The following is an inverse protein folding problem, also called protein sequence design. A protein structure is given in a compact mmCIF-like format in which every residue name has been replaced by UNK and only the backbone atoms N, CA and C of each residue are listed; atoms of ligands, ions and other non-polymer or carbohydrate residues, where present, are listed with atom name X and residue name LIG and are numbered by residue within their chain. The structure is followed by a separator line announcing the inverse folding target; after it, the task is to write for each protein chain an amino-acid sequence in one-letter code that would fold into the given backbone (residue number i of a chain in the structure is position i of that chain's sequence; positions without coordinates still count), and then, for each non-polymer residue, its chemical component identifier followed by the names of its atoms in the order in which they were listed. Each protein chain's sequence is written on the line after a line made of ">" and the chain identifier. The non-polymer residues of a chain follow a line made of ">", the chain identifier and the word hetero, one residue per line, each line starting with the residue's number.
data_IF_359191817624
#
_entry.id   IF_359191817624
#
_cell.length_a   1.000
_cell.length_b   1.000
_cell.length_c   1.000
_cell.angle_alpha   90.00
_cell.angle_beta   90.00
_cell.angle_gamma   90.00
#
_symmetry.space_group_name_H-M   'P 1'
#
loop_
_entity.id
_entity.type
_entity.pdbx_description
1 polymer ?
#
# COMPACT_ATOMS: atom_id res chain seq x y z
N UNK A 1 -28.24 34.69 38.93
CA UNK A 1 -27.42 35.11 37.73
C UNK A 1 -25.95 34.55 37.32
N UNK A 2 -26.31 33.77 36.31
CA UNK A 2 -25.09 33.06 35.87
C UNK A 2 -24.58 33.99 34.46
N UNK A 3 -23.68 34.35 34.72
CA UNK A 3 -22.53 35.20 33.12
C UNK A 3 -22.91 33.74 32.23
N UNK A 4 -22.87 34.21 30.64
CA UNK A 4 -23.02 33.56 29.23
C UNK A 4 -20.83 33.12 29.48
N UNK A 5 -20.76 32.41 28.95
CA UNK A 5 -19.71 31.75 28.67
C UNK A 5 -18.75 32.78 27.60
N UNK A 6 -17.67 32.45 27.52
CA UNK A 6 -17.01 33.73 26.40
C UNK A 6 -17.32 32.76 24.83
N UNK A 7 -17.63 31.58 24.60
CA UNK A 7 -17.94 31.61 23.27
C UNK A 7 -18.94 31.83 22.32
N UNK A 8 -20.25 31.86 23.47
CA UNK A 8 -21.64 32.42 22.91
C UNK A 8 -21.99 33.71 22.39
N UNK A 9 -20.67 34.48 21.63
CA UNK A 9 -20.92 35.81 20.92
C UNK A 9 -20.18 35.49 19.83
N UNK A 10 -20.01 34.64 19.04
CA UNK A 10 -19.53 35.00 17.32
C UNK A 10 -20.73 34.39 16.74
N UNK A 11 -21.58 35.75 16.17
CA UNK A 11 -21.92 36.35 15.43
C UNK A 11 -21.82 35.88 14.09
N UNK A 12 -21.90 34.71 13.21
CA UNK A 12 -21.55 34.77 11.85
C UNK A 12 -21.41 36.24 10.89
N UNK A 13 -20.40 36.62 10.17
CA UNK A 13 -20.98 37.57 9.23
C UNK A 13 -21.41 36.84 8.00
N UNK A 14 -22.28 37.73 7.34
CA UNK A 14 -23.48 37.19 6.53
C UNK A 14 -22.58 36.84 5.01
N UNK A 15 -22.47 35.50 4.64
CA UNK A 15 -22.44 35.18 3.28
C UNK A 15 -23.26 35.86 2.42
N UNK A 16 -21.86 36.70 1.65
CA UNK A 16 -22.26 37.34 0.22
C UNK A 16 -23.09 36.68 -0.37
N UNK A 17 -24.02 37.25 -1.11
CA UNK A 17 -24.78 36.55 -2.09
C UNK A 17 -24.11 35.71 -2.90
N UNK A 18 -24.44 34.49 -3.95
CA UNK A 18 -24.26 34.21 -5.14
C UNK A 18 -24.38 35.21 -6.25
N UNK A 19 -23.13 34.69 -7.08
CA UNK A 19 -22.85 35.57 -8.26
C UNK A 19 -24.21 35.03 -9.24
N UNK A 20 -25.22 36.05 -9.30
CA UNK A 20 -25.98 35.61 -10.76
C UNK A 20 -25.35 34.89 -11.74
N UNK A 21 -26.21 33.43 -12.55
CA UNK A 21 -25.76 32.81 -13.27
C UNK A 21 -25.51 34.25 -14.78
N UNK A 22 -24.64 33.62 -15.41
CA UNK A 22 -24.65 34.34 -16.89
C UNK A 22 -24.82 33.87 -17.33
N UNK A 23 -25.83 33.95 -19.12
CA UNK A 23 -26.38 33.89 -19.91
C UNK A 23 -25.44 32.99 -20.73
N UNK A 24 -26.03 31.73 -20.71
CA UNK A 24 -24.94 31.05 -22.23
C UNK A 24 -24.60 31.37 -22.94
N UNK A 25 -25.84 32.54 -23.85
CA UNK A 25 -25.15 33.09 -25.15
C UNK A 25 -24.53 34.21 -24.98
N UNK A 26 -23.01 34.25 -24.00
CA UNK A 26 -22.51 35.27 -23.50
C UNK A 26 -21.11 34.72 -24.19
N UNK A 27 -20.58 33.45 -24.48
CA UNK A 27 -19.65 32.81 -24.99
C UNK A 27 -19.71 32.11 -26.21
N UNK A 28 -19.17 33.11 -27.22
CA UNK A 28 -18.33 33.19 -28.57
C UNK A 28 -17.18 32.74 -28.30
N UNK A 29 -17.21 31.81 -28.34
CA UNK A 29 -15.54 30.99 -28.35
C UNK A 29 -15.13 31.75 -30.08
N UNK A 30 -13.69 32.41 -29.84
CA UNK A 30 -13.16 32.87 -31.21
C UNK A 30 -12.77 31.25 -31.91
N UNK A 31 -13.51 31.69 -32.89
CA UNK A 31 -12.92 30.53 -34.11
C UNK A 31 -11.65 29.94 -33.95
N UNK A 32 -11.63 28.86 -33.88
CA UNK A 32 -9.93 27.73 -34.06
C UNK A 32 -9.79 28.34 -35.35
N UNK A 33 -8.04 28.29 -35.45
CA UNK A 33 -8.26 28.71 -37.10
C UNK A 33 -7.93 27.35 -37.73
N UNK A 34 -8.28 27.43 -38.63
CA UNK A 34 -8.57 26.14 -39.76
C UNK A 34 -7.02 25.64 -39.80
N UNK A 35 -7.25 23.84 -40.00
CA UNK A 35 -5.56 23.66 -39.58
C UNK A 35 -5.32 23.88 -41.33
N UNK A 36 -3.80 23.87 -41.07
CA UNK A 36 -3.39 24.10 -42.52
C UNK A 36 -2.63 22.62 -43.05
N UNK A 37 -3.56 22.82 -44.33
CA UNK A 37 -3.39 20.77 -44.88
C UNK A 37 -1.93 20.94 -45.09
N UNK A 38 -0.84 20.18 -44.18
CA UNK A 38 0.00 19.79 -44.45
C UNK A 38 0.56 18.60 -45.62
N UNK A 39 0.95 19.23 -46.91
CA UNK A 39 1.65 18.06 -47.97
C UNK A 39 1.75 16.48 -47.31
N UNK A 40 1.12 16.00 -47.84
CA UNK A 40 1.07 14.06 -47.34
C UNK A 40 2.40 13.58 -47.37
N UNK A 41 3.26 14.47 -48.64
CA UNK A 41 4.41 13.66 -48.80
C UNK A 41 6.06 13.67 -47.76
N UNK A 42 5.10 14.96 -46.85
CA UNK A 42 6.74 14.92 -45.67
C UNK A 42 6.53 13.47 -44.51
N UNK A 43 5.23 12.34 -45.24
CA UNK A 43 5.18 11.49 -44.10
C UNK A 43 5.89 9.98 -44.79
N UNK A 44 6.27 10.10 -46.28
CA UNK A 44 7.11 9.09 -46.58
C UNK A 44 8.67 9.16 -46.52
N UNK A 45 9.22 10.10 -45.82
CA UNK A 45 10.76 10.14 -45.41
C UNK A 45 10.76 8.70 -44.12
N UNK A 46 11.84 7.77 -44.80
CA UNK A 46 11.77 6.64 -43.32
C UNK A 46 12.55 7.23 -42.37
N UNK A 47 11.75 7.17 -41.49
CA UNK A 47 12.26 7.63 -39.75
C UNK A 47 13.42 6.82 -39.69
N UNK A 48 14.34 7.51 -39.45
CA UNK A 48 15.87 6.81 -39.09
C UNK A 48 15.62 6.01 -37.92
N UNK A 49 16.17 4.77 -37.80
CA UNK A 49 15.99 4.28 -36.96
C UNK A 49 16.72 4.77 -35.64
N UNK A 50 16.09 4.75 -34.17
CA UNK A 50 16.00 5.89 -33.07
C UNK A 50 17.64 4.69 -32.80
N UNK A 51 18.60 5.50 -32.72
CA UNK A 51 19.94 4.89 -32.38
C UNK A 51 19.73 4.48 -30.97
N UNK A 52 20.09 2.89 -30.70
CA UNK A 52 20.23 2.31 -29.38
C UNK A 52 20.59 3.71 -28.42
N UNK A 53 19.75 3.85 -27.61
CA UNK A 53 20.27 5.45 -26.80
C UNK A 53 21.03 4.29 -25.58
N UNK A 54 22.41 4.96 -25.07
CA UNK A 54 23.09 4.07 -23.95
C UNK A 54 22.34 3.45 -23.21
N UNK A 55 22.08 2.20 -22.57
CA UNK A 55 21.50 1.59 -21.60
C UNK A 55 21.53 2.79 -20.52
N UNK A 56 20.07 3.03 -19.84
CA UNK A 56 20.20 4.00 -19.07
C UNK A 56 20.56 3.69 -17.78
N UNK A 57 21.27 2.16 -17.24
CA UNK A 57 21.62 1.69 -16.12
C UNK A 57 23.32 1.28 -16.71
N UNK A 58 24.23 1.47 -16.18
CA UNK A 58 25.64 0.73 -16.61
C UNK A 58 25.71 -0.74 -15.86
N UNK A 59 25.18 -1.66 -17.20
CA UNK A 59 24.94 -3.06 -16.70
C UNK A 59 26.66 -3.93 -16.63
N UNK A 60 27.38 -2.97 -17.16
CA UNK A 60 28.81 -4.00 -17.26
C UNK A 60 29.66 -3.32 -15.95
N UNK A 61 29.00 -2.63 -14.92
CA UNK A 61 29.21 -2.95 -13.85
C UNK A 61 29.01 -3.40 -12.43
N UNK A 62 28.22 -4.58 -13.09
CA UNK A 62 27.88 -5.60 -12.48
C UNK A 62 28.79 -6.62 -12.65
N UNK A 63 29.08 -7.38 -11.54
CA UNK A 63 29.24 -9.14 -11.37
C UNK A 63 28.30 -9.79 -12.35
N UNK A 64 28.58 -11.19 -13.55
CA UNK A 64 27.56 -11.82 -13.91
C UNK A 64 26.84 -12.12 -13.69
N UNK A 65 26.32 -12.67 -12.44
CA UNK A 65 25.20 -13.21 -11.37
C UNK A 65 24.35 -11.86 -11.35
N UNK A 66 24.88 -11.25 -10.89
CA UNK A 66 24.10 -9.51 -10.48
C UNK A 66 23.61 -8.83 -12.22
N UNK A 67 24.77 -9.03 -12.85
CA UNK A 67 23.67 -8.85 -14.12
C UNK A 67 22.30 -9.67 -15.16
N UNK A 68 22.74 -11.46 -14.67
CA UNK A 68 21.72 -12.30 -15.01
C UNK A 68 20.43 -11.47 -14.26
N UNK A 69 20.64 -11.65 -13.18
CA UNK A 69 19.46 -10.77 -12.30
C UNK A 69 18.42 -9.80 -12.52
N UNK A 70 19.46 -8.89 -12.87
CA UNK A 70 19.10 -7.66 -13.83
C UNK A 70 18.10 -7.79 -15.36
N UNK A 71 18.71 -9.13 -15.75
CA UNK A 71 18.12 -8.66 -17.31
C UNK A 71 17.55 -9.79 -16.84
N UNK A 72 17.38 -10.46 -16.13
CA UNK A 72 16.12 -11.81 -15.95
C UNK A 72 14.43 -10.96 -15.62
N UNK A 73 13.63 -10.46 -16.68
CA UNK A 73 12.74 -9.54 -15.89
C UNK A 73 11.30 -10.12 -16.02
N UNK A 74 11.61 -11.42 -16.97
CA UNK A 74 9.70 -12.06 -16.75
C UNK A 74 10.03 -13.21 -16.16
N UNK A 75 8.87 -13.63 -15.57
CA UNK A 75 9.07 -14.76 -14.65
C UNK A 75 9.08 -14.50 -13.55
N UNK A 76 8.85 -15.64 -12.50
CA UNK A 76 9.07 -15.82 -11.17
C UNK A 76 10.90 -15.63 -11.11
N UNK A 77 11.23 -14.72 -10.35
CA UNK A 77 12.70 -14.80 -9.71
C UNK A 77 13.15 -14.83 -8.52
N UNK A 78 14.49 -15.69 -7.97
CA UNK A 78 14.42 -15.19 -6.51
C UNK A 78 15.87 -15.32 -6.90
N UNK A 79 16.48 -14.53 -5.79
CA UNK A 79 17.98 -14.21 -6.06
C UNK A 79 18.75 -14.68 -4.59
N UNK A 80 19.19 -14.92 -4.24
CA UNK A 80 20.16 -15.67 -3.10
C UNK A 80 21.02 -14.79 -3.09
N UNK A 81 21.77 -14.12 -1.83
CA UNK A 81 22.80 -13.42 -1.73
C UNK A 81 23.02 -13.19 -0.57
N UNK A 82 24.33 -13.32 -0.03
CA UNK A 82 24.66 -12.60 1.39
C UNK A 82 24.63 -11.46 1.43
N UNK A 83 24.83 -11.25 2.70
CA UNK A 83 25.19 -9.94 3.57
C UNK A 83 26.21 -9.22 2.38
N UNK A 84 26.33 -7.81 1.98
CA UNK A 84 27.12 -7.03 1.25
C UNK A 84 27.46 -7.45 -0.01
N UNK A 85 26.45 -8.40 -0.32
CA UNK A 85 26.98 -9.38 -2.03
C UNK A 85 25.98 -8.01 -2.99
N UNK A 86 25.35 -6.98 -2.98
CA UNK A 86 25.01 -6.08 -3.77
C UNK A 86 23.19 -5.97 -3.76
N UNK A 87 22.46 -7.29 -3.08
CA UNK A 87 21.21 -7.30 -3.22
C UNK A 87 20.05 -5.91 -3.15
N UNK A 88 20.37 -5.17 -2.49
CA UNK A 88 19.45 -3.62 -2.89
C UNK A 88 19.75 -3.37 -4.11
N UNK A 89 21.27 -3.14 -4.47
CA UNK A 89 21.84 -2.40 -5.57
C UNK A 89 20.87 -3.51 -7.15
N UNK A 90 20.78 -4.95 -7.30
CA UNK A 90 20.55 -5.35 -8.27
C UNK A 90 19.19 -5.46 -8.25
N UNK A 91 18.57 -5.25 -7.08
CA UNK A 91 16.88 -4.28 -6.88
C UNK A 91 16.86 -3.43 -7.98
N UNK A 92 17.29 -2.28 -7.23
CA UNK A 92 17.30 -1.20 -7.86
C UNK A 92 17.72 -0.70 -9.45
N UNK A 93 18.99 -1.41 -9.90
CA UNK A 93 19.28 -1.72 -11.11
C UNK A 93 18.19 -2.56 -12.09
N UNK A 94 17.78 -3.51 -11.53
CA UNK A 94 16.60 -4.24 -12.53
C UNK A 94 15.58 -3.36 -12.62
N UNK A 95 15.02 -2.58 -11.51
CA UNK A 95 13.93 -1.82 -11.86
C UNK A 95 14.14 -1.05 -12.91
N UNK A 96 15.20 -0.21 -11.97
CA UNK A 96 15.91 0.77 -13.64
C UNK A 96 16.21 0.04 -15.29
N UNK A 97 16.30 -0.57 -14.85
CA UNK A 97 16.18 -1.29 -16.18
C UNK A 97 14.88 -1.64 -16.99
N UNK A 98 14.25 -1.83 -16.46
CA UNK A 98 12.46 -2.14 -17.05
C UNK A 98 12.33 -0.69 -17.26
N UNK A 99 12.16 0.03 -16.23
CA UNK A 99 11.59 1.62 -16.35
C UNK A 99 12.86 2.26 -17.66
N UNK A 100 13.56 2.21 -17.88
CA UNK A 100 14.54 3.01 -18.58
C UNK A 100 14.79 2.30 -20.42
N UNK A 101 15.25 1.19 -19.97
CA UNK A 101 15.60 0.35 -20.73
C UNK A 101 14.20 -0.61 -21.74
N UNK A 102 13.43 -1.27 -20.90
CA UNK A 102 12.29 -1.54 -21.79
C UNK A 102 11.13 -1.01 -21.96
N UNK A 103 10.96 0.53 -21.31
CA UNK A 103 9.86 1.43 -21.12
C UNK A 103 8.56 0.87 -20.35
N UNK A 104 8.79 -0.03 -19.69
CA UNK A 104 7.78 -0.24 -18.57
C UNK A 104 7.40 0.71 -17.65
N UNK A 105 6.04 0.56 -17.56
CA UNK A 105 5.77 1.83 -16.59
C UNK A 105 5.91 2.48 -15.39
N UNK A 106 5.88 3.59 -14.48
CA UNK A 106 5.62 3.41 -13.43
C UNK A 106 5.20 2.69 -12.43
N UNK A 107 3.86 3.26 -12.84
CA UNK A 107 2.77 2.67 -12.40
C UNK A 107 2.60 1.05 -12.56
N UNK A 108 3.00 0.46 -13.20
CA UNK A 108 3.03 -1.26 -12.89
C UNK A 108 3.65 -1.84 -12.79
N UNK A 109 5.26 -0.58 -11.57
CA UNK A 109 5.95 -1.46 -10.50
C UNK A 109 5.97 -1.15 -9.51
N UNK A 110 5.36 -2.46 -8.67
CA UNK A 110 5.54 -2.56 -6.74
C UNK A 110 6.91 -3.25 -6.48
N UNK A 111 7.55 -2.05 -5.52
CA UNK A 111 8.67 -2.55 -5.00
C UNK A 111 8.43 -2.43 -3.50
N UNK A 112 8.33 -3.64 -2.54
CA UNK A 112 8.31 -3.96 -1.36
C UNK A 112 9.36 -4.09 -0.10
N UNK A 113 9.38 -3.33 0.68
CA UNK A 113 10.53 -3.60 1.78
C UNK A 113 9.66 -3.59 3.09
N UNK A 114 10.66 -3.99 4.02
CA UNK A 114 10.09 -4.61 5.50
C UNK A 114 9.96 -3.22 6.21
N UNK A 115 11.40 -1.96 5.68
CA UNK A 115 10.75 -1.05 6.47
C UNK A 115 10.86 0.45 5.60
N UNK A 116 10.15 1.59 6.20
CA UNK A 116 10.23 2.63 5.99
C UNK A 116 11.55 3.37 5.23
N UNK A 117 12.67 3.57 6.35
CA UNK A 117 13.82 3.62 5.98
C UNK A 117 14.64 3.03 4.64
N UNK A 118 14.55 1.92 4.34
CA UNK A 118 14.71 0.64 3.24
C UNK A 118 14.30 1.32 2.04
N UNK A 119 12.52 1.47 2.17
CA UNK A 119 11.97 2.33 1.12
C UNK A 119 12.38 3.46 0.65
N UNK A 120 12.54 4.09 1.58
CA UNK A 120 13.10 5.86 1.45
C UNK A 120 14.19 5.56 0.64
N UNK A 121 16.11 5.25 0.99
CA UNK A 121 16.48 4.74 0.18
C UNK A 121 16.29 4.43 -1.04
N UNK A 122 15.65 2.93 -0.94
CA UNK A 122 15.35 2.43 -2.12
C UNK A 122 14.66 3.85 -3.36
N UNK A 123 13.68 4.29 -3.65
CA UNK A 123 13.19 5.39 -3.63
C UNK A 123 13.92 6.59 -4.29
N UNK A 124 14.96 6.88 -3.20
CA UNK A 124 16.37 8.01 -3.28
C UNK A 124 17.23 7.38 -4.55
N UNK A 125 17.62 5.93 -4.08
CA UNK A 125 18.70 5.05 -5.69
C UNK A 125 18.00 5.45 -6.83
N UNK A 126 16.44 5.02 -7.08
CA UNK A 126 16.06 4.82 -8.16
C UNK A 126 15.96 6.05 -8.71
N UNK A 127 15.31 7.26 -8.20
CA UNK A 127 15.95 8.67 -8.37
C UNK A 127 16.89 9.16 -9.11
N UNK A 128 17.83 9.07 -8.41
CA UNK A 128 19.30 9.22 -9.14
C UNK A 128 19.61 8.23 -10.27
N UNK A 129 19.21 6.94 -10.70
CA UNK A 129 19.39 6.24 -11.36
C UNK A 129 18.40 6.93 -13.37
N UNK A 130 17.29 7.35 -12.51
CA UNK A 130 16.13 7.14 -13.73
C UNK A 130 15.87 8.52 -12.83
N UNK A 131 16.25 9.99 -13.07
CA UNK A 131 15.61 11.38 -13.19
C UNK A 131 14.37 11.41 -13.65
N UNK A 132 13.39 11.52 -12.88
CA UNK A 132 11.89 11.64 -12.85
C UNK A 132 11.07 10.49 -13.78
N UNK A 133 11.57 9.35 -13.56
CA UNK A 133 11.18 8.34 -14.36
C UNK A 133 10.24 7.40 -12.96
N UNK A 134 10.33 7.77 -12.00
CA UNK A 134 9.84 7.10 -10.70
C UNK A 134 8.44 7.66 -10.36
N UNK A 135 7.88 8.27 -11.06
CA UNK A 135 6.40 8.77 -10.89
C UNK A 135 4.87 7.88 -11.21
N UNK A 136 4.56 7.63 -9.71
CA UNK A 136 3.01 6.71 -9.72
C UNK A 136 3.68 5.24 -9.33
N UNK A 137 4.96 4.88 -9.28
CA UNK A 137 5.72 3.66 -8.78
C UNK A 137 5.00 3.60 -7.48
N UNK A 138 4.95 2.41 -6.93
CA UNK A 138 4.91 2.37 -5.57
C UNK A 138 5.98 1.60 -4.93
N UNK A 139 6.91 2.28 -4.08
CA UNK A 139 7.99 1.84 -3.47
C UNK A 139 7.78 2.10 -1.68
N UNK A 140 7.64 1.33 -1.47
CA UNK A 140 6.47 1.00 0.22
C UNK A 140 7.17 -0.31 0.86
N UNK A 141 6.42 -0.07 2.28
CA UNK A 141 6.20 -1.14 3.08
C UNK A 141 5.23 -2.41 2.78
N UNK A 142 5.19 -3.34 3.38
CA UNK A 142 3.63 -4.38 2.73
C UNK A 142 2.81 -3.92 3.50
N UNK A 143 2.89 -2.83 5.08
CA UNK A 143 2.00 -2.35 5.12
C UNK A 143 1.24 -0.90 4.78
N UNK A 144 2.23 -0.20 4.38
CA UNK A 144 1.65 1.12 3.51
C UNK A 144 1.22 0.70 2.31
N UNK A 145 1.54 -0.62 1.54
CA UNK A 145 0.76 -1.10 0.44
C UNK A 145 -0.86 -1.10 0.90
N UNK A 146 -0.76 -1.97 1.68
CA UNK A 146 -2.05 -2.32 2.29
C UNK A 146 -3.00 -1.22 2.83
N UNK A 147 -2.39 0.05 3.41
CA UNK A 147 -3.57 0.75 3.84
C UNK A 147 -3.71 1.80 2.38
N UNK A 148 -2.77 1.88 1.57
CA UNK A 148 -3.29 2.25 0.16
C UNK A 148 -4.49 1.65 -0.69
N UNK A 149 -4.32 0.47 -0.54
CA UNK A 149 -5.67 -0.72 -1.03
C UNK A 149 -6.55 -0.64 -0.30
N UNK A 150 -6.66 -0.44 0.99
CA UNK A 150 -8.27 -0.29 1.91
C UNK A 150 -8.21 0.59 2.37
N UNK A 151 -7.77 2.42 1.74
CA UNK A 151 -7.83 3.06 1.43
C UNK A 151 -9.17 3.59 0.12
N UNK A 152 -8.65 2.97 -0.92
CA UNK A 152 -9.71 2.94 -1.90
C UNK A 152 -10.88 1.65 -1.88
N UNK A 153 -10.82 0.42 -1.65
CA UNK A 153 -12.04 -0.21 -1.34
C UNK A 153 -12.21 -1.15 -0.15
N UNK A 154 -12.14 -0.52 1.05
CA UNK A 154 -12.18 -1.02 1.96
C UNK A 154 -14.12 -1.04 2.37
N UNK A 155 -14.78 -0.33 1.98
CA UNK A 155 -16.16 -0.06 1.55
C UNK A 155 -16.78 -1.75 0.88
N UNK A 156 -16.14 -2.68 0.45
CA UNK A 156 -16.34 -3.77 0.08
C UNK A 156 -15.71 -5.19 1.29
N UNK A 157 -15.37 -4.09 2.32
CA UNK A 157 -15.50 -5.25 3.74
C UNK A 157 -15.81 -4.43 4.70
N UNK A 158 -17.16 -3.51 4.56
CA UNK A 158 -18.00 -2.86 5.13
C UNK A 158 -16.94 -2.14 6.35
N UNK A 159 -15.81 -1.17 5.46
CA UNK A 159 -14.89 -0.06 6.68
C UNK A 159 -15.58 0.83 5.74
N UNK A 160 -15.30 2.21 6.16
CA UNK A 160 -14.90 3.16 5.29
C UNK A 160 -13.37 3.72 4.87
N UNK A 161 -13.39 4.05 3.99
CA UNK A 161 -12.04 4.70 3.87
C UNK A 161 -11.49 5.54 4.75
N UNK A 162 -11.46 6.27 5.42
CA UNK A 162 -11.16 6.62 6.85
C UNK A 162 -11.08 6.15 8.05
N UNK A 163 -10.79 4.79 8.24
CA UNK A 163 -10.63 4.01 8.59
C UNK A 163 -9.39 4.45 10.00
N UNK A 164 -9.66 3.86 11.42
CA UNK A 164 -8.78 4.45 11.90
C UNK A 164 -7.10 3.28 12.24
N UNK A 165 -6.17 3.41 12.11
CA UNK A 165 -5.18 2.53 12.28
C UNK A 165 -4.88 2.73 13.47
N UNK A 166 -4.74 1.44 14.73
CA UNK A 166 -4.53 1.37 15.99
C UNK A 166 -2.92 1.11 16.42
N UNK A 167 -1.95 2.06 17.14
CA UNK A 167 -0.65 1.50 16.92
C UNK A 167 -0.61 0.35 17.81
N UNK A 168 0.10 0.01 18.51
CA UNK A 168 0.84 -1.17 19.30
C UNK A 168 0.07 -0.42 20.99
N UNK A 169 0.02 0.46 21.31
CA UNK A 169 -0.74 1.27 22.27
C UNK A 169 -1.89 1.18 22.68
N UNK A 170 -2.70 1.52 21.76
CA UNK A 170 -3.91 1.37 21.39
C UNK A 170 -4.73 0.28 21.47
N UNK A 171 -4.10 -0.87 20.59
CA UNK A 171 -4.43 -2.46 20.87
C UNK A 171 -4.38 -2.75 22.08
N UNK A 172 -2.86 -2.59 22.51
CA UNK A 172 -2.86 -2.86 24.00
C UNK A 172 -4.04 -2.29 25.05
N UNK A 173 -4.33 -1.35 25.11
CA UNK A 173 -5.36 -0.14 25.74
C UNK A 173 -6.81 -1.29 25.89
N UNK A 174 -6.92 -1.32 24.19
CA UNK A 174 -8.49 -2.08 23.93
C UNK A 174 -8.04 -3.44 24.25
N UNK A 175 -7.12 -3.97 24.34
CA UNK A 175 -7.32 -5.47 24.54
C UNK A 175 -7.20 -5.40 26.21
N UNK A 176 -6.47 -5.00 26.71
CA UNK A 176 -6.67 -4.56 28.50
C UNK A 176 -8.28 -4.28 28.78
N UNK A 177 -8.78 -3.29 27.84
CA UNK A 177 -10.25 -3.07 28.54
C UNK A 177 -11.43 -4.40 28.06
N UNK A 178 -11.12 -5.48 27.25
CA UNK A 178 -11.29 -6.67 26.57
C UNK A 178 -11.59 -7.12 27.65
N UNK A 179 -10.33 -7.93 28.81
CA UNK A 179 -9.91 -9.17 29.21
C UNK A 179 -10.56 -8.27 30.54
N UNK A 180 -10.59 -7.15 31.09
CA UNK A 180 -11.32 -6.47 31.86
C UNK A 180 -12.82 -7.14 32.18
N UNK A 181 -13.29 -6.41 30.70
CA UNK A 181 -15.06 -6.36 30.54
C UNK A 181 -15.24 -7.83 30.62
N UNK A 182 -14.36 -8.97 30.37
CA UNK A 182 -14.61 -9.87 30.47
C UNK A 182 -14.09 -11.00 31.60
N UNK A 183 -13.83 -10.29 32.84
CA UNK A 183 -13.25 -10.45 33.90
C UNK A 183 -12.27 -11.66 33.56
N UNK A 184 -10.97 -11.37 32.71
CA UNK A 184 -10.00 -11.97 32.72
C UNK A 184 -9.31 -11.26 33.42
N UNK A 185 -8.57 -12.08 34.43
CA UNK A 185 -7.41 -11.89 35.08
C UNK A 185 -5.48 -11.62 34.57
N UNK A 186 -5.45 -10.80 34.61
CA UNK A 186 -4.50 -10.46 33.76
C UNK A 186 -3.07 -11.31 34.63
N UNK A 187 -3.08 -11.33 36.03
CA UNK A 187 -2.10 -12.20 37.01
C UNK A 187 -1.91 -13.51 36.34
N UNK A 188 -3.52 -14.14 35.66
CA UNK A 188 -3.76 -15.34 35.21
C UNK A 188 -3.61 -15.64 34.17
N UNK A 189 -3.52 -14.32 33.11
CA UNK A 189 -3.67 -14.53 31.99
C UNK A 189 -2.98 -13.20 31.12
N UNK A 190 -1.54 -13.34 30.99
CA UNK A 190 -0.57 -11.91 30.83
C UNK A 190 -1.17 -11.18 29.30
N UNK A 191 -1.12 -10.16 29.72
CA UNK A 191 -1.92 -9.24 28.33
C UNK A 191 -1.08 -9.30 27.40
N UNK A 192 0.44 -9.69 27.07
CA UNK A 192 0.84 -10.16 26.04
C UNK A 192 0.97 -11.61 25.51
N UNK A 193 0.46 -12.37 26.97
CA UNK A 193 0.62 -13.88 25.82
C UNK A 193 -0.77 -13.68 24.93
N UNK A 194 -2.22 -13.23 25.41
CA UNK A 194 -3.43 -12.83 24.77
C UNK A 194 -3.27 -12.27 23.60
N UNK A 195 -2.41 -11.08 23.38
CA UNK A 195 -1.96 -10.60 22.14
C UNK A 195 -1.29 -11.07 21.36
N UNK A 196 -0.12 -11.75 21.45
CA UNK A 196 0.35 -12.60 20.86
C UNK A 196 -0.32 -14.05 19.63
N UNK A 197 -1.01 -14.65 20.88
CA UNK A 197 -1.66 -15.61 20.74
C UNK A 197 -3.36 -14.86 19.35
N UNK A 198 -3.50 -14.17 19.35
CA UNK A 198 -4.26 -13.36 18.65
C UNK A 198 -3.46 -12.80 17.07
N UNK A 199 -2.39 -11.87 17.52
CA UNK A 199 -1.52 -12.03 16.28
C UNK A 199 -1.15 -12.89 15.22
N UNK A 200 -0.43 -14.52 16.19
CA UNK A 200 -0.43 -15.46 15.26
C UNK A 200 -1.39 -15.85 14.86
N UNK A 201 -2.51 -15.89 15.17
CA UNK A 201 -4.18 -16.47 14.60
C UNK A 201 -4.48 -15.63 13.25
N UNK A 202 -4.44 -14.23 13.67
CA UNK A 202 -4.38 -13.19 12.09
C UNK A 202 -3.41 -13.85 11.28
N UNK A 203 -2.21 -13.56 11.67
CA UNK A 203 -0.98 -14.32 10.56
C UNK A 203 -1.16 -15.16 9.84
N UNK A 204 -2.00 -16.23 10.79
CA UNK A 204 -2.09 -17.87 10.19
C UNK A 204 -3.56 -17.84 9.36
N UNK A 205 -4.21 -16.86 9.30
CA UNK A 205 -5.71 -16.68 8.85
C UNK A 205 -7.01 -17.07 9.18
N UNK A 206 -6.47 -17.62 10.36
CA UNK A 206 -7.55 -18.03 11.44
C UNK A 206 -8.48 -17.13 12.35
N UNK A 207 -9.73 -17.38 12.16
CA UNK A 207 -10.66 -16.27 12.07
C UNK A 207 -10.72 -16.66 13.61
N UNK A 208 -11.74 -15.86 15.00
CA UNK A 208 -11.72 -15.62 16.36
C UNK A 208 -12.72 -17.11 16.38
N UNK A 209 -13.76 -17.26 15.68
CA UNK A 209 -14.53 -18.50 16.32
C UNK A 209 -13.47 -20.14 15.86
N UNK A 210 -12.91 -19.99 14.46
CA UNK A 210 -11.99 -21.38 14.74
C UNK A 210 -10.74 -21.53 15.36
N UNK A 211 -10.17 -20.37 16.14
CA UNK A 211 -9.18 -20.83 17.36
C UNK A 211 -10.24 -20.67 18.19
N UNK A 212 -11.06 -20.26 18.81
CA UNK A 212 -12.43 -21.31 19.75
C UNK A 212 -12.41 -22.28 19.50
N UNK A 213 -12.96 -23.04 18.01
CA UNK A 213 -12.98 -24.37 18.19
C UNK A 213 -11.71 -25.68 18.08
N UNK A 214 -10.70 -24.49 17.68
CA UNK A 214 -9.11 -25.13 17.72
C UNK A 214 -8.75 -25.25 19.49
N UNK A 215 -8.76 -24.36 20.26
CA UNK A 215 -8.26 -23.88 21.44
C UNK A 215 -8.41 -25.23 22.27
N UNK A 216 -7.23 -25.71 22.70
CA UNK A 216 -6.87 -27.10 23.25
C UNK A 216 -6.88 -26.45 24.73
N UNK A 217 -6.17 -25.63 25.32
CA UNK A 217 -5.68 -25.04 26.32
C UNK A 217 -6.78 -23.50 26.98
N UNK A 218 -6.93 -23.83 27.93
CA UNK A 218 -7.35 -22.33 28.99
C UNK A 218 -6.99 -21.04 28.40
N UNK A 219 -5.57 -21.07 27.97
CA UNK A 219 -5.13 -20.01 27.29
C UNK A 219 -5.34 -19.61 26.21
N UNK A 220 -5.83 -20.93 25.16
CA UNK A 220 -5.96 -20.09 23.80
C UNK A 220 -7.94 -20.10 24.25
N UNK A 221 -8.37 -20.71 24.82
CA UNK A 221 -9.79 -20.47 25.22
C UNK A 221 -9.82 -18.89 25.36
N UNK A 222 -9.13 -18.42 26.16
CA UNK A 222 -9.72 -16.98 26.53
C UNK A 222 -8.75 -16.20 25.54
N UNK A 223 -7.92 -16.48 24.98
CA UNK A 223 -7.35 -15.87 23.97
C UNK A 223 -8.35 -15.39 22.45
N UNK A 224 -9.39 -16.58 22.36
CA UNK A 224 -10.54 -16.36 21.23
C UNK A 224 -11.04 -15.84 21.70
N UNK A 225 -11.73 -15.92 22.86
CA UNK A 225 -13.30 -15.09 23.64
C UNK A 225 -12.30 -13.62 23.51
N UNK A 226 -11.15 -12.99 23.71
CA UNK A 226 -10.55 -11.13 23.35
C UNK A 226 -10.68 -11.19 21.93
N UNK A 227 -10.26 -12.62 21.32
CA UNK A 227 -10.46 -11.84 19.49
C UNK A 227 -11.41 -11.67 19.73
N UNK A 228 -12.26 -12.31 19.71
CA UNK A 228 -13.70 -12.22 18.68
C UNK A 228 -14.34 -10.82 19.33
N UNK A 229 -14.30 -10.17 20.51
CA UNK A 229 -14.49 -9.23 21.11
C UNK A 229 -13.95 -8.16 20.61
N UNK A 230 -12.23 -8.31 20.22
CA UNK A 230 -11.91 -7.28 19.65
C UNK A 230 -11.87 -7.15 18.12
N UNK A 231 -12.22 -8.09 17.62
CA UNK A 231 -12.91 -8.05 16.06
C UNK A 231 -14.08 -6.94 16.07
N UNK A 232 -14.93 -7.17 17.45
CA UNK A 232 -16.60 -6.63 17.24
C UNK A 232 -15.69 -5.18 17.21
N UNK A 233 -15.05 -4.74 18.55
CA UNK A 233 -14.73 -3.11 18.92
C UNK A 233 -14.20 -2.63 17.68
N UNK A 234 -13.07 -3.08 16.94
CA UNK A 234 -12.30 -2.46 16.08
C UNK A 234 -13.27 -2.22 14.77
N UNK A 235 -14.31 -3.05 14.22
CA UNK A 235 -15.33 -2.73 12.98
C UNK A 235 -16.64 -1.82 13.54
N UNK A 236 -16.52 -1.55 14.97
CA UNK A 236 -17.45 -0.79 15.58
C UNK A 236 -17.22 0.36 15.50
N UNK A 237 -15.45 0.55 15.61
CA UNK A 237 -14.95 2.39 15.99
C UNK A 237 -14.40 2.21 14.49
N UNK A 238 -14.66 1.68 13.51
CA UNK A 238 -14.10 1.61 11.70
C UNK A 238 -12.40 1.84 11.76
N UNK A 239 -11.82 0.60 12.28
CA UNK A 239 -10.18 0.89 13.25
C UNK A 239 -10.04 -0.39 12.71
N UNK A 240 -8.90 -0.26 12.63
CA UNK A 240 -8.05 -1.67 12.24
C UNK A 240 -6.46 -1.73 13.27
N UNK A 241 -6.20 -2.65 13.13
CA UNK A 241 -4.66 -2.75 14.00
C UNK A 241 -3.92 -3.35 12.68
N UNK A 242 -2.43 -3.29 13.33
CA UNK A 242 -1.23 -3.87 12.47
C UNK A 242 -1.92 -5.10 11.45
N UNK A 243 -2.05 -5.82 12.07
CA UNK A 243 -2.23 -7.52 11.99
C UNK A 243 -3.54 -7.24 10.65
N UNK A 244 -4.70 -6.60 10.95
CA UNK A 244 -5.77 -6.24 10.44
C UNK A 244 -5.28 -5.66 9.10
N UNK A 245 -4.44 -5.08 8.99
CA UNK A 245 -4.16 -3.87 7.66
C UNK A 245 -3.57 -5.31 6.24
N UNK A 246 -2.95 -6.23 6.89
CA UNK A 246 -2.75 -7.51 6.03
C UNK A 246 -3.57 -8.41 5.89
N UNK A 247 -4.43 -8.66 6.81
CA UNK A 247 -5.26 -9.94 6.67
C UNK A 247 -6.61 -9.19 6.05
N UNK A 248 -7.20 -8.15 6.40
CA UNK A 248 -7.90 -7.36 5.51
C UNK A 248 -7.87 -6.77 4.25
N UNK A 249 -6.47 -6.77 3.88
CA UNK A 249 -5.87 -6.69 2.55
C UNK A 249 -5.98 -7.99 1.29
N UNK A 250 -5.85 -9.55 2.54
CA UNK A 250 -5.73 -10.59 2.18
C UNK A 250 -7.26 -11.18 1.85
N UNK A 251 -8.09 -11.03 2.20
CA UNK A 251 -9.66 -10.61 2.47
C UNK A 251 -9.85 -10.05 1.21
N UNK A 252 -9.96 -8.92 0.75
CA UNK A 252 -10.37 -8.08 0.14
C UNK A 252 -10.49 -8.60 -1.47
N UNK A 253 -8.69 -9.15 -1.82
CA UNK A 253 -8.26 -9.82 -2.84
C UNK A 253 -8.60 -10.82 -2.93
N UNK A 254 -9.14 -11.60 -2.13
CA UNK A 254 -9.76 -13.24 -1.85
C UNK A 254 -11.26 -13.26 -2.33
N UNK A 255 -12.02 -11.95 -1.79
CA UNK A 255 -13.33 -12.29 -1.96
C UNK A 255 -14.43 -11.05 -2.98
N UNK A 256 -13.01 -10.16 -3.49
CA UNK A 256 -13.42 -9.35 -4.58
C UNK A 256 -12.78 -9.48 -6.22
N UNK A 257 -13.21 -10.47 -6.28
CA UNK A 257 -12.35 -10.51 -7.92
C UNK A 257 -12.47 -9.27 -8.72
N UNK A 258 -12.93 -8.17 -8.86
CA UNK A 258 -12.56 -7.18 -9.82
C UNK A 258 -11.51 -6.58 -8.94
N UNK A 259 -11.64 -6.73 -7.51
CA UNK A 259 -10.38 -5.65 -6.94
C UNK A 259 -8.87 -6.43 -7.30
N UNK A 260 -9.11 -8.02 -7.46
CA UNK A 260 -8.15 -8.50 -7.21
C UNK A 260 -7.26 -8.09 -9.30
N UNK A 261 -8.34 -8.05 -9.98
CA UNK A 261 -7.78 -8.12 -11.45
C UNK A 261 -7.38 -6.56 -11.60
N UNK A 262 -7.79 -5.70 -10.59
CA UNK A 262 -7.56 -4.38 -10.61
C UNK A 262 -6.12 -3.97 -10.16
N UNK A 263 -5.50 -4.51 -9.11
CA UNK A 263 -4.45 -4.81 -8.79
C UNK A 263 -3.00 -5.67 -9.67
N UNK A 264 -3.84 -6.72 -10.13
CA UNK A 264 -3.10 -7.41 -10.91
C UNK A 264 -2.75 -6.76 -12.13
N UNK A 265 -3.77 -6.44 -13.01
CA UNK A 265 -3.29 -5.14 -14.08
C UNK A 265 -2.73 -4.50 -14.28
N UNK A 266 -2.67 -3.32 -12.48
CA UNK A 266 -2.02 -2.38 -12.35
C UNK A 266 -0.76 -3.10 -12.00
N UNK A 267 -0.02 -3.72 -10.98
CA UNK A 267 1.00 -4.40 -11.11
C UNK A 267 1.93 -5.74 -11.72
N UNK A 268 2.23 -5.18 -12.89
CA UNK A 268 2.97 -6.68 -13.50
C UNK A 268 4.07 -6.43 -12.72
N UNK A 269 4.56 -5.66 -12.24
CA UNK A 269 6.38 -6.54 -12.29
C UNK A 269 5.97 -5.94 -10.43
N UNK A 270 6.41 -6.99 -9.61
CA UNK A 270 6.62 -7.43 -8.29
C UNK A 270 7.81 -7.36 -8.26
N UNK A 271 8.82 -6.96 -6.89
CA UNK A 271 9.43 -6.94 -6.78
C UNK A 271 9.94 -7.15 -4.92
N UNK A 272 10.25 -7.62 -4.28
CA UNK A 272 10.42 -7.99 -2.61
C UNK A 272 11.72 -8.02 -2.13
N UNK A 273 12.20 -7.22 -1.32
CA UNK A 273 13.38 -7.19 -0.59
C UNK A 273 12.87 -8.08 0.61
N UNK A 274 14.53 -8.37 0.86
CA UNK A 274 14.51 -9.39 2.15
C UNK A 274 12.98 -10.78 1.96
N UNK A 275 12.97 -10.73 0.89
CA UNK A 275 11.95 -11.99 0.97
C UNK A 275 11.55 -12.79 2.17
N UNK A 276 13.08 -13.56 2.88
CA UNK A 276 13.45 -14.43 3.58
C UNK A 276 12.31 -13.80 4.96
N UNK A 277 12.27 -12.71 5.14
CA UNK A 277 11.41 -12.42 6.34
C UNK A 277 9.73 -12.17 6.45
N UNK A 278 9.00 -12.37 5.20
CA UNK A 278 7.75 -12.41 4.55
C UNK A 278 7.28 -13.71 5.50
N UNK A 279 6.14 -13.13 6.28
CA UNK A 279 5.14 -14.70 7.00
C UNK A 279 4.04 -14.77 5.85
N UNK A 280 3.22 -15.44 6.21
CA UNK A 280 2.40 -16.16 5.43
C UNK A 280 1.46 -15.48 4.71
N UNK A 281 0.83 -14.13 5.11
CA UNK A 281 0.10 -13.24 5.08
C UNK A 281 0.47 -12.34 4.08
N UNK A 282 1.51 -12.13 4.33
CA UNK A 282 1.98 -10.93 3.03
C UNK A 282 2.83 -11.67 1.82
#
# INVERSE_FOLDING_TARGET
>A
MTQPLPWEKNTAAPVPPAPEPVPLDAYTAPAAPEPELVPLDIYDAPVPAPKPAKPLVDIDSLNPAQREAVLTTEGPLLVLAGAGSGKTRVLTFRIAHMLGDLGVKPWQVLAITFTNKAAAEMRERLAALIPNGTRGMWVCTFHAMCVRMLREDADLLGYTGQFTIYDDDDSKRMVRDIMQALGIEQKQFPINMIRSKISSAKNAMIGPEDMLKSADSPNDKKAAQVYMELERRLRAANAMDFDDLLVRTLELLRTRPEVLDKYQERFRYISVDEYQDTNHVQ
#
